data_IF_334479297401
#
_entry.id   IF_334479297401
#
_cell.length_a   1.000
_cell.length_b   1.000
_cell.length_c   1.000
_cell.angle_alpha   90.00
_cell.angle_beta   90.00
_cell.angle_gamma   90.00
#
_symmetry.space_group_name_H-M   'P 1'
#
loop_
_entity.id
_entity.type
_entity.pdbx_description
1 polymer ?
#
# COMPACT_ATOMS: atom_id res chain seq x y z
N UNK A 1 4.18 -2.50 -6.99
CA UNK A 1 4.97 -1.82 -6.36
C UNK A 1 5.45 -1.83 -5.38
N UNK A 2 4.96 -2.77 -4.08
CA UNK A 2 5.49 -3.00 -2.97
C UNK A 2 6.80 -4.43 -2.61
N UNK A 3 6.64 -5.05 -4.35
CA UNK A 3 8.08 -5.20 -4.01
C UNK A 3 9.18 -4.62 -4.56
N UNK A 4 8.96 -3.55 -5.53
CA UNK A 4 10.18 -2.67 -5.72
C UNK A 4 10.92 -1.72 -4.87
N UNK A 5 9.70 -1.29 -4.03
CA UNK A 5 10.08 -0.63 -2.61
C UNK A 5 10.64 -1.77 -1.68
N UNK A 6 10.23 -2.93 -1.32
CA UNK A 6 11.09 -4.04 -0.46
C UNK A 6 12.42 -4.10 -1.19
N UNK A 7 12.56 -3.87 -2.43
CA UNK A 7 14.32 -4.35 -3.00
C UNK A 7 15.08 -3.38 -2.61
N UNK A 8 14.02 -2.12 -2.70
CA UNK A 8 14.88 -0.55 -2.70
C UNK A 8 15.36 -0.14 -1.58
N UNK A 9 14.59 -1.13 -0.33
CA UNK A 9 14.53 -0.86 1.34
C UNK A 9 15.95 -1.82 1.65
N UNK A 10 16.70 -2.79 0.46
CA UNK A 10 16.96 -4.31 1.14
C UNK A 10 17.14 -5.20 1.30
N UNK A 11 15.76 -5.64 0.71
CA UNK A 11 14.93 -6.71 0.73
C UNK A 11 15.54 -7.70 -0.60
N UNK A 12 16.12 -8.54 -0.58
CA UNK A 12 17.19 -9.66 -1.04
C UNK A 12 16.51 -10.85 -1.33
N UNK A 13 16.08 -11.81 -0.48
CA UNK A 13 15.60 -12.75 -0.18
C UNK A 13 14.26 -13.00 -0.90
N UNK A 14 14.75 -14.28 -1.54
CA UNK A 14 13.11 -15.06 -2.42
C UNK A 14 12.02 -15.02 -1.93
N UNK A 15 12.00 -15.77 -0.59
CA UNK A 15 10.52 -15.98 -0.18
C UNK A 15 10.13 -15.01 0.60
N UNK A 16 10.67 -13.76 0.93
CA UNK A 16 10.52 -12.35 1.32
C UNK A 16 9.91 -12.06 0.44
N UNK A 17 10.63 -12.09 -0.98
CA UNK A 17 9.68 -11.21 -1.83
C UNK A 17 8.40 -11.62 -2.26
N UNK A 18 8.80 -13.14 -2.27
CA UNK A 18 7.41 -13.98 -2.95
C UNK A 18 6.03 -13.71 -1.87
N UNK A 19 6.61 -13.73 -0.13
CA UNK A 19 5.13 -13.66 0.33
C UNK A 19 5.30 -12.07 0.69
N UNK A 20 5.60 -11.27 0.60
CA UNK A 20 5.27 -9.82 0.26
C UNK A 20 4.07 -9.39 -0.74
N UNK A 21 4.62 -9.86 -1.83
CA UNK A 21 3.88 -10.12 -3.13
C UNK A 21 2.50 -10.71 -2.78
N UNK A 22 2.64 -11.94 -2.34
CA UNK A 22 0.95 -12.73 -2.17
C UNK A 22 0.44 -12.03 -1.04
N UNK A 23 0.94 -11.05 -0.09
CA UNK A 23 0.13 -10.83 1.26
C UNK A 23 -0.27 -9.40 1.15
N UNK A 24 0.09 -8.83 -0.29
CA UNK A 24 -0.17 -8.04 -0.60
C UNK A 24 -1.40 -7.60 -1.68
N UNK A 25 -1.41 -9.07 -2.65
CA UNK A 25 -2.31 -9.48 -3.63
C UNK A 25 -2.96 -9.98 -2.46
N UNK A 26 -3.47 -10.53 -1.59
CA UNK A 26 -4.43 -10.96 -0.59
C UNK A 26 -5.24 -9.86 0.11
N UNK A 27 -4.74 -8.87 0.09
CA UNK A 27 -5.16 -7.39 0.66
C UNK A 27 -5.92 -7.01 -0.63
N UNK A 28 -5.80 -7.10 -1.80
CA UNK A 28 -6.63 -6.64 -3.07
C UNK A 28 -7.83 -7.60 -3.16
N UNK A 29 -7.33 -8.85 -3.20
CA UNK A 29 -8.54 -10.25 -3.00
C UNK A 29 -9.77 -9.78 -1.91
N UNK A 30 -9.25 -9.26 -0.76
CA UNK A 30 -10.20 -8.90 0.39
C UNK A 30 -11.43 -8.03 -0.10
N UNK A 31 -10.47 -6.82 -0.67
CA UNK A 31 -11.40 -5.69 -1.06
C UNK A 31 -12.06 -5.79 -2.31
N UNK A 32 -11.90 -6.79 -3.12
CA UNK A 32 -12.92 -7.42 -4.09
C UNK A 32 -13.89 -8.26 -3.65
N UNK A 33 -13.37 -9.22 -2.17
CA UNK A 33 -14.73 -9.88 -1.69
C UNK A 33 -15.49 -9.00 -0.67
N UNK A 34 -15.27 -7.72 -0.23
CA UNK A 34 -15.71 -6.75 0.11
C UNK A 34 -16.50 -6.09 -0.81
N UNK A 35 -16.48 -5.90 -2.25
CA UNK A 35 -17.03 -5.36 -3.19
C UNK A 35 -18.22 -6.66 -3.37
N UNK A 36 -17.82 -7.78 -3.38
CA UNK A 36 -19.18 -8.82 -4.19
C UNK A 36 -19.64 -8.94 -3.33
N UNK A 37 -19.49 -9.27 -2.25
CA UNK A 37 -20.69 -10.32 -1.19
C UNK A 37 -20.79 -8.99 0.30
N UNK A 38 -20.95 -7.33 0.35
CA UNK A 38 -21.17 -6.77 0.84
C UNK A 38 -21.97 -5.27 0.55
N UNK A 39 -22.92 -5.36 0.82
CA UNK A 39 -23.35 -3.57 0.03
C UNK A 39 -23.22 -2.67 1.06
N UNK A 40 -22.91 -1.75 0.27
CA UNK A 40 -22.73 -0.17 1.38
C UNK A 40 -23.96 -0.14 1.97
N UNK A 41 -23.50 0.11 3.74
CA UNK A 41 -24.55 0.48 4.50
C UNK A 41 -24.86 -1.16 5.09
N UNK A 42 -24.69 -2.00 4.46
CA UNK A 42 -24.85 -3.38 5.21
C UNK A 42 -24.82 -3.56 6.65
N UNK A 43 -23.59 -2.72 6.76
CA UNK A 43 -22.39 -2.48 7.98
C UNK A 43 -21.81 -4.18 8.20
N UNK A 44 -21.24 -4.94 7.13
CA UNK A 44 -20.57 -5.70 7.26
C UNK A 44 -18.90 -5.57 6.74
N UNK A 45 -18.64 -5.86 7.63
CA UNK A 45 -16.76 -5.57 7.58
C UNK A 45 -15.66 -5.74 7.23
N UNK A 46 -16.14 -7.47 7.83
CA UNK A 46 -14.79 -8.38 7.66
C UNK A 46 -13.74 -8.19 6.54
N UNK A 47 -14.28 -8.49 5.56
CA UNK A 47 -13.32 -8.57 4.19
C UNK A 47 -12.55 -7.30 4.58
N UNK A 48 -13.12 -6.38 4.55
CA UNK A 48 -12.03 -4.80 4.48
C UNK A 48 -11.02 -5.03 5.65
N UNK A 49 -11.61 -5.42 7.28
CA UNK A 49 -10.43 -5.53 8.01
C UNK A 49 -9.40 -6.86 8.14
N UNK A 50 -10.21 -7.72 7.23
CA UNK A 50 -8.71 -8.76 6.48
C UNK A 50 -7.78 -7.96 5.98
N UNK A 51 -8.47 -7.10 4.79
CA UNK A 51 -7.66 -6.58 3.99
C UNK A 51 -7.11 -5.67 4.45
N UNK A 52 -6.95 -5.19 5.69
CA UNK A 52 -5.95 -3.95 6.41
C UNK A 52 -5.01 -4.74 7.24
N UNK A 53 -5.52 -5.65 7.43
CA UNK A 53 -4.68 -7.50 8.58
C UNK A 53 -3.23 -7.36 7.36
N UNK A 54 -3.77 -7.98 5.96
CA UNK A 54 -2.71 -8.28 5.01
C UNK A 54 -2.46 -7.12 4.69
N UNK A 55 -3.00 -6.18 4.53
CA UNK A 55 -2.20 -4.95 4.36
C UNK A 55 -1.07 -3.96 4.77
N UNK A 56 -0.83 -4.33 6.23
CA UNK A 56 0.21 -3.52 6.81
C UNK A 56 0.98 -4.46 7.19
N UNK A 57 0.87 -5.70 6.93
CA UNK A 57 2.07 -6.63 6.70
C UNK A 57 3.42 -6.06 6.16
N UNK A 58 3.40 -6.12 5.07
CA UNK A 58 4.48 -5.53 4.13
C UNK A 58 5.04 -4.18 5.00
N UNK A 59 4.03 -3.26 5.45
CA UNK A 59 5.09 -1.95 5.87
C UNK A 59 5.73 -2.42 7.10
N UNK A 60 4.77 -3.10 7.91
CA UNK A 60 5.66 -3.66 9.27
C UNK A 60 6.89 -4.14 8.85
N UNK A 61 7.69 -4.90 7.87
CA UNK A 61 8.58 -5.55 6.95
C UNK A 61 9.18 -4.34 6.75
N UNK A 62 8.96 -2.96 5.87
CA UNK A 62 9.66 -2.05 5.90
C UNK A 62 10.31 -1.61 6.86
N UNK A 63 9.55 -1.15 7.53
CA UNK A 63 10.30 -0.42 8.86
C UNK A 63 10.97 -0.75 9.68
N UNK A 64 11.16 -2.50 9.74
CA UNK A 64 12.10 -2.99 9.98
C UNK A 64 13.45 -2.82 9.38
N UNK A 65 13.65 -2.77 7.82
CA UNK A 65 14.60 -2.72 7.02
C UNK A 65 15.08 -1.04 7.02
N UNK A 66 14.35 -0.40 6.86
CA UNK A 66 14.75 1.61 6.79
C UNK A 66 15.28 2.01 7.77
N UNK A 67 14.88 1.35 9.12
CA UNK A 67 15.19 2.00 10.29
C UNK A 67 16.30 0.86 10.90
N UNK A 68 17.10 -0.01 10.12
CA UNK A 68 17.88 -1.15 10.38
C UNK A 68 17.72 -1.24 12.14
N UNK A 69 16.37 -2.23 12.15
CA UNK A 69 16.42 -2.79 13.48
C UNK A 69 16.60 -4.14 13.86
N UNK A 70 17.68 -4.06 14.23
CA UNK A 70 17.99 -5.40 14.69
C UNK A 70 19.52 -5.72 13.59
N UNK A 71 19.57 -4.31 12.71
CA UNK A 71 20.34 -5.06 11.82
C UNK A 71 22.83 -4.50 12.41
N UNK A 72 23.49 -4.22 11.25
CA UNK A 72 24.62 -3.60 12.06
C UNK A 72 24.35 -2.29 12.16
N UNK A 73 24.94 -2.02 13.42
CA UNK A 73 25.15 -0.26 14.37
C UNK A 73 25.23 0.92 13.04
N UNK A 74 25.05 1.77 12.87
CA UNK A 74 26.01 2.70 12.05
C UNK A 74 24.82 3.26 11.03
N UNK A 75 24.54 1.67 10.24
CA UNK A 75 23.44 1.53 9.03
C UNK A 75 22.43 2.47 9.02
N UNK A 76 22.33 3.35 7.79
CA UNK A 76 21.10 4.28 7.83
C UNK A 76 20.87 4.25 6.54
N UNK A 77 19.40 4.06 5.98
CA UNK A 77 19.18 4.16 4.82
C UNK A 77 19.19 5.62 4.25
N UNK A 78 19.35 5.40 2.71
CA UNK A 78 19.73 6.60 2.17
C UNK A 78 18.31 7.37 2.32
N UNK A 79 18.03 9.02 1.69
CA UNK A 79 16.73 9.87 2.60
C UNK A 79 15.87 9.62 1.49
N UNK A 80 16.21 9.73 0.38
CA UNK A 80 14.61 9.26 -0.47
C UNK A 80 14.11 8.04 -0.40
N UNK A 81 14.62 7.10 0.23
CA UNK A 81 13.87 5.75 0.76
C UNK A 81 13.24 5.75 2.05
N UNK A 82 13.40 6.68 2.55
CA UNK A 82 12.40 7.14 3.28
C UNK A 82 10.88 8.10 2.73
N UNK A 83 11.38 8.84 1.84
CA UNK A 83 10.54 9.57 1.03
C UNK A 83 9.48 8.45 0.40
N UNK A 84 9.99 7.47 -0.16
CA UNK A 84 9.26 6.70 -1.13
C UNK A 84 8.64 5.63 0.03
N UNK A 85 9.01 5.33 1.34
CA UNK A 85 8.47 4.31 1.95
C UNK A 85 7.33 5.65 2.57
N UNK A 86 7.58 6.64 3.17
CA UNK A 86 6.24 7.51 3.72
C UNK A 86 5.45 7.80 2.57
N UNK A 87 5.65 8.41 1.32
CA UNK A 87 4.55 8.90 0.46
C UNK A 87 3.69 7.63 0.34
N UNK A 88 4.57 6.48 -0.26
CA UNK A 88 3.78 5.47 -0.96
C UNK A 88 2.80 4.83 0.05
N UNK A 89 3.19 4.81 1.03
CA UNK A 89 2.28 4.53 2.72
C UNK A 89 1.01 5.51 2.94
N UNK A 90 1.41 6.82 2.68
CA UNK A 90 -0.14 7.47 2.92
C UNK A 90 -1.12 7.30 1.97
N UNK A 91 -0.11 6.99 0.52
CA UNK A 91 -1.36 6.76 -0.57
C UNK A 91 -1.97 5.67 -0.44
N UNK A 92 -1.17 4.67 0.16
CA UNK A 92 -1.85 3.09 0.21
C UNK A 92 -3.00 3.28 0.99
N UNK A 93 -2.70 3.75 2.30
CA UNK A 93 -3.69 4.40 3.09
C UNK A 93 -5.30 4.69 2.68
N UNK A 94 -4.66 5.85 1.55
CA UNK A 94 -5.68 6.22 0.91
C UNK A 94 -7.00 5.37 -0.07
N UNK A 95 -6.26 4.64 -0.18
CA UNK A 95 -7.07 3.27 -0.97
C UNK A 95 -8.19 3.15 0.26
N UNK A 96 -7.23 2.37 0.92
CA UNK A 96 -8.18 1.66 2.30
C UNK A 96 -9.23 3.24 2.55
N UNK A 97 -9.05 4.27 2.82
CA UNK A 97 -9.94 5.27 3.27
C UNK A 97 -11.08 5.30 2.37
N UNK A 98 -10.87 4.80 0.96
CA UNK A 98 -11.78 5.04 -0.30
C UNK A 98 -12.91 4.36 0.09
N UNK A 99 -12.08 2.93 0.02
CA UNK A 99 -13.44 1.20 0.21
C UNK A 99 -14.33 1.83 1.46
N UNK A 100 -13.71 2.13 2.73
CA UNK A 100 -13.83 2.56 3.74
C UNK A 100 -15.29 3.74 3.84
N UNK A 101 -14.87 4.76 3.01
CA UNK A 101 -15.93 5.71 2.93
C UNK A 101 -17.00 5.70 2.03
N UNK A 102 -16.86 4.70 1.18
CA UNK A 102 -17.78 4.32 -0.13
C UNK A 102 -18.88 3.06 0.83
N UNK A 103 -18.37 2.26 1.70
CA UNK A 103 -18.88 1.69 2.26
C UNK A 103 -19.97 1.72 3.76
N UNK A 104 -19.24 3.29 4.26
CA UNK A 104 -20.22 3.85 5.14
C UNK A 104 -20.51 4.57 4.58
N UNK A 105 -20.99 4.90 3.26
CA UNK A 105 -21.92 5.77 2.87
C UNK A 105 -22.14 7.25 3.45
N UNK A 106 -20.44 7.64 3.45
CA UNK A 106 -20.47 8.90 4.08
C UNK A 106 -20.58 10.71 3.04
N UNK A 107 -21.47 11.15 3.30
CA UNK A 107 -21.55 12.23 2.64
C UNK A 107 -22.13 12.11 1.36
N UNK A 108 -20.80 12.73 0.40
CA UNK A 108 -20.42 12.76 -1.16
C UNK A 108 -20.33 11.25 -1.50
N UNK A 109 -19.45 10.19 -1.03
CA UNK A 109 -19.23 8.73 -0.97
C UNK A 109 -20.59 7.89 -0.56
N UNK A 110 -21.78 8.20 -1.11
CA UNK A 110 -23.02 7.45 -1.76
C UNK A 110 -23.28 7.29 -2.77
N UNK A 111 -22.28 8.04 -3.67
CA UNK A 111 -22.33 7.93 -4.81
C UNK A 111 -21.25 7.17 -5.16
N UNK A 112 -20.96 5.50 -5.89
CA UNK A 112 -20.25 4.54 -6.20
C UNK A 112 -19.24 5.36 -7.24
N UNK A 113 -19.77 5.91 -8.07
CA UNK A 113 -18.78 6.54 -9.10
C UNK A 113 -17.76 7.76 -8.83
N UNK A 114 -17.87 8.25 -7.12
CA UNK A 114 -17.09 8.91 -7.04
C UNK A 114 -16.07 8.61 -6.18
N UNK A 115 -15.99 6.96 -5.56
CA UNK A 115 -15.24 6.56 -5.38
C UNK A 115 -14.18 5.74 -6.51
N UNK A 116 -14.78 5.13 -7.55
CA UNK A 116 -14.27 4.93 -8.55
C UNK A 116 -13.12 5.95 -9.11
N UNK A 117 -13.67 7.12 -9.42
CA UNK A 117 -12.83 8.41 -10.27
C UNK A 117 -11.87 8.37 -9.05
N UNK A 118 -11.61 8.44 -8.02
CA UNK A 118 -10.83 8.63 -7.00
C UNK A 118 -9.74 7.53 -6.98
N UNK A 119 -10.46 5.81 -6.87
CA UNK A 119 -9.19 5.07 -6.97
C UNK A 119 -8.21 5.23 -8.41
N UNK A 120 -9.20 5.75 -9.71
CA UNK A 120 -8.52 5.84 -11.00
C UNK A 120 -7.36 7.25 -10.38
N UNK A 121 -7.77 8.02 -9.89
CA UNK A 121 -6.82 9.44 -9.27
C UNK A 121 -5.44 9.13 -8.65
N UNK A 122 -6.10 8.19 -7.75
CA UNK A 122 -4.53 7.57 -6.73
C UNK A 122 -4.25 6.26 -7.18
N UNK A 123 -4.36 5.76 -8.11
CA UNK A 123 -3.92 4.87 -9.28
C UNK A 123 -3.01 5.63 -9.90
N UNK A 124 -3.12 6.79 -10.80
CA UNK A 124 -2.26 7.43 -11.52
C UNK A 124 -1.39 8.24 -10.59
N UNK A 125 -1.54 8.91 -9.28
CA UNK A 125 -0.92 9.51 -8.77
C UNK A 125 0.20 8.90 -8.53
N UNK A 126 0.11 7.63 -7.23
CA UNK A 126 0.54 6.47 -6.54
C UNK A 126 2.02 5.86 -7.51
N UNK A 127 1.03 5.46 -8.48
CA UNK A 127 2.28 5.05 -9.94
C UNK A 127 3.10 5.64 -10.70
N UNK A 128 2.55 7.18 -10.87
CA UNK A 128 3.79 8.17 -11.26
C UNK A 128 4.66 8.65 -10.09
N UNK A 129 4.31 8.99 -8.81
CA UNK A 129 4.83 9.40 -7.99
C UNK A 129 6.07 8.32 -7.73
N UNK A 130 5.57 7.02 -7.04
CA UNK A 130 6.74 6.15 -7.22
C UNK A 130 7.98 5.39 -8.28
N UNK A 131 7.66 5.95 -10.10
CA UNK A 131 8.17 5.53 -10.76
C UNK A 131 9.17 6.48 -10.98
N UNK A 132 8.74 8.18 -10.46
CA UNK A 132 9.51 9.41 -10.92
C UNK A 132 10.74 8.85 -9.40
N UNK A 133 9.94 8.72 -8.41
CA UNK A 133 10.96 8.56 -7.12
C UNK A 133 12.15 7.57 -7.41
N UNK A 134 11.84 7.13 -7.47
CA UNK A 134 12.91 5.31 -8.21
C UNK A 134 14.02 6.23 -9.57
N UNK A 135 13.21 6.76 -10.69
CA UNK A 135 13.68 7.22 -11.41
C UNK A 135 14.86 7.91 -11.30
N UNK A 136 14.52 9.12 -10.74
CA UNK A 136 15.40 10.04 -10.25
C UNK A 136 16.29 9.51 -8.82
N UNK A 137 16.63 8.69 -8.65
CA UNK A 137 17.43 8.36 -7.29
C UNK A 137 18.40 7.20 -7.76
N UNK A 138 17.90 6.38 -8.37
CA UNK A 138 18.91 5.08 -8.85
C UNK A 138 18.50 4.76 -9.95
N UNK A 139 18.34 5.68 -11.32
CA UNK A 139 18.09 5.31 -12.84
C UNK A 139 18.78 6.26 -13.54
N UNK A 140 18.73 7.66 -13.06
CA UNK A 140 19.85 8.59 -13.57
C UNK A 140 21.06 8.46 -13.14
N UNK A 141 22.19 8.12 -14.58
CA UNK A 141 23.58 7.98 -13.92
C UNK A 141 24.42 8.82 -13.28
#
# INVERSE_FOLDING_TARGET
MIVLIAQITGVTEIAAIISLFGVNASMILFGWLQEKYENPGSGGWVPFIFGCIAGIVPWIALFFYVFSIGGPGGTSAPGFVYGIVFSIFLLFNSFALVQWLQYKRVGRWNDYLRGERTYITLSLVAKSLLAWQIFANTLIP
#
